data_IF_993295828945
#
_entry.id   IF_993295828945
#
_cell.length_a   1.000
_cell.length_b   1.000
_cell.length_c   1.000
_cell.angle_alpha   90.00
_cell.angle_beta   90.00
_cell.angle_gamma   90.00
#
_symmetry.space_group_name_H-M   'P 1'
#
loop_
_entity.id
_entity.type
_entity.pdbx_description
1 polymer ?
#
# COMPACT_ATOMS: atom_id res chain seq x y z
N UNK A 1 19.52 26.59 29.22
CA UNK A 1 19.25 25.92 28.19
C UNK A 1 20.06 26.32 26.64
N UNK A 2 20.66 25.17 25.55
CA UNK A 2 21.39 25.99 24.95
C UNK A 2 20.36 25.80 23.52
N UNK A 3 20.16 26.86 22.70
CA UNK A 3 19.57 26.82 21.48
C UNK A 3 19.61 25.74 20.79
N UNK A 4 20.60 25.53 20.37
CA UNK A 4 20.98 23.37 19.80
C UNK A 4 20.06 22.45 20.67
N UNK A 5 20.03 22.36 21.84
CA UNK A 5 18.92 21.61 22.72
C UNK A 5 17.37 22.38 22.16
N UNK A 6 17.59 23.18 22.43
CA UNK A 6 15.73 23.58 22.15
C UNK A 6 15.39 23.75 20.68
N UNK A 7 15.99 23.26 19.41
CA UNK A 7 15.89 23.26 18.19
C UNK A 7 16.05 21.53 18.03
N UNK A 8 16.28 20.87 18.58
CA UNK A 8 16.71 19.43 18.87
C UNK A 8 15.38 19.38 19.38
N UNK A 9 14.78 19.63 20.39
CA UNK A 9 13.47 19.32 21.30
C UNK A 9 12.40 19.67 20.03
N UNK A 10 12.53 20.70 19.53
CA UNK A 10 11.15 20.94 18.74
C UNK A 10 11.25 20.04 17.08
N UNK A 11 12.38 19.96 16.87
CA UNK A 11 12.68 18.61 15.76
C UNK A 11 11.91 17.76 15.90
N UNK A 12 12.52 17.05 17.48
CA UNK A 12 11.25 15.68 17.92
C UNK A 12 10.37 16.14 17.96
N UNK A 13 9.50 17.24 18.37
CA UNK A 13 8.43 17.53 18.75
C UNK A 13 7.49 17.41 16.85
N UNK A 14 7.76 18.40 16.44
CA UNK A 14 7.33 17.95 14.85
C UNK A 14 7.29 16.82 14.35
N UNK A 15 8.55 16.08 14.16
CA UNK A 15 8.82 14.91 13.76
C UNK A 15 7.53 13.44 14.61
N UNK A 16 7.29 13.81 15.96
CA UNK A 16 5.92 13.01 16.73
C UNK A 16 4.69 13.52 15.68
N UNK A 17 4.90 14.94 16.24
CA UNK A 17 3.23 15.37 15.29
C UNK A 17 3.07 14.65 13.83
N UNK A 18 4.19 14.61 13.11
CA UNK A 18 3.60 14.17 11.40
C UNK A 18 3.79 12.46 11.39
N UNK A 19 4.58 12.19 12.24
CA UNK A 19 4.13 10.67 12.61
C UNK A 19 2.78 10.17 13.40
N UNK A 20 2.29 10.96 14.46
CA UNK A 20 0.94 11.11 14.14
C UNK A 20 -0.19 11.46 13.74
N UNK A 21 -0.17 12.17 12.89
CA UNK A 21 -0.73 12.84 11.92
C UNK A 21 -1.29 11.80 10.68
N UNK A 22 -0.34 11.18 10.28
CA UNK A 22 -0.19 10.41 8.84
C UNK A 22 -0.77 9.01 9.87
N UNK A 23 -0.66 8.13 11.23
CA UNK A 23 -1.35 7.06 11.52
C UNK A 23 -2.64 7.67 11.69
N UNK A 24 -3.44 8.61 12.35
CA UNK A 24 -4.55 9.15 12.27
C UNK A 24 -4.92 8.82 10.58
N UNK A 25 -4.53 9.55 9.84
CA UNK A 25 -5.29 9.54 8.19
C UNK A 25 -4.91 8.38 8.08
N UNK A 26 -3.86 7.36 7.30
CA UNK A 26 -3.81 6.16 7.57
C UNK A 26 -5.25 5.07 7.79
N UNK A 27 -5.42 5.38 8.90
CA UNK A 27 -6.67 4.75 10.28
C UNK A 27 -7.79 5.25 9.22
N UNK A 28 -8.19 6.90 9.23
CA UNK A 28 -9.58 7.20 8.20
C UNK A 28 -9.30 7.03 7.50
N UNK A 29 -8.54 6.29 6.27
CA UNK A 29 -8.68 5.77 4.74
C UNK A 29 -8.58 4.10 5.49
N UNK A 30 -8.58 3.58 5.62
CA UNK A 30 -8.55 2.47 6.05
C UNK A 30 -10.32 1.87 6.57
N UNK A 31 -10.60 3.43 7.22
CA UNK A 31 -12.29 2.87 8.33
C UNK A 31 -13.21 3.42 6.94
N UNK A 32 -12.65 4.21 6.09
CA UNK A 32 -13.50 4.44 4.45
C UNK A 32 -13.62 3.24 3.74
N UNK A 33 -12.38 2.86 3.40
CA UNK A 33 -12.29 1.39 2.90
C UNK A 33 -13.42 0.47 3.16
N UNK A 34 -13.10 0.23 4.67
CA UNK A 34 -13.73 -0.81 5.10
C UNK A 34 -15.34 -0.79 5.22
N UNK A 35 -16.38 0.49 5.47
CA UNK A 35 -17.23 1.36 5.10
C UNK A 35 -17.83 0.75 4.05
N UNK A 36 -16.95 1.51 2.77
CA UNK A 36 -17.55 0.97 1.65
C UNK A 36 -17.66 -0.46 0.88
N UNK A 37 -16.72 -1.16 1.51
CA UNK A 37 -16.84 -2.44 1.36
C UNK A 37 -17.89 -3.69 1.90
N UNK A 38 -18.32 -2.63 2.60
CA UNK A 38 -19.61 -3.48 3.93
C UNK A 38 -20.44 -2.83 2.76
N UNK A 39 -20.79 -1.77 2.43
CA UNK A 39 -21.88 -1.16 1.65
C UNK A 39 -22.15 -2.16 0.19
N UNK A 40 -21.09 -2.37 -0.43
CA UNK A 40 -20.68 -2.53 -1.32
C UNK A 40 -22.29 -3.89 -1.63
N UNK A 41 -21.82 -4.85 -0.38
CA UNK A 41 -22.14 -6.05 -0.27
C UNK A 41 -23.79 -5.97 0.66
N UNK A 42 -24.29 -4.69 0.57
CA UNK A 42 -25.39 -4.74 1.20
C UNK A 42 -26.33 -4.98 0.06
N UNK A 43 -28.15 -5.52 0.62
CA UNK A 43 -29.02 -5.67 -0.04
C UNK A 43 -29.59 -4.72 -0.94
N UNK A 44 -29.34 -3.72 -0.62
CA UNK A 44 -29.62 -1.91 -1.45
C UNK A 44 -28.44 -1.18 -1.77
N UNK A 45 -27.35 -2.20 -2.33
CA UNK A 45 -26.25 -1.22 -2.20
C UNK A 45 -26.21 0.00 -3.65
N UNK A 46 -26.11 0.99 -3.78
CA UNK A 46 -26.33 1.77 -4.62
C UNK A 46 -24.72 1.95 -4.93
N UNK A 47 -24.83 0.96 -6.02
CA UNK A 47 -23.43 0.87 -6.74
C UNK A 47 -22.64 1.71 -7.61
N UNK A 48 -22.98 2.39 -8.32
CA UNK A 48 -22.38 3.53 -9.21
C UNK A 48 -22.36 4.22 -7.75
N UNK A 49 -22.80 4.66 -7.09
CA UNK A 49 -22.34 5.78 -6.10
C UNK A 49 -21.21 5.77 -5.64
N UNK A 50 -21.16 4.07 -4.66
CA UNK A 50 -20.30 3.24 -4.30
C UNK A 50 -18.85 2.88 -5.37
N UNK A 51 -19.28 3.18 -6.48
CA UNK A 51 -18.15 3.35 -7.36
C UNK A 51 -17.50 4.28 -7.48
N UNK A 52 -18.17 6.07 -7.06
CA UNK A 52 -17.62 7.28 -7.28
C UNK A 52 -16.83 6.98 -5.95
N UNK A 53 -17.45 6.63 -4.79
CA UNK A 53 -16.28 6.95 -3.63
C UNK A 53 -15.44 6.23 -3.72
N UNK A 54 -15.30 5.02 -3.81
CA UNK A 54 -13.92 3.57 -4.24
C UNK A 54 -13.02 4.66 -4.94
N UNK A 55 -13.26 4.81 -6.27
CA UNK A 55 -12.51 5.95 -6.91
C UNK A 55 -11.82 6.91 -6.48
N UNK A 56 -13.02 8.07 -5.89
CA UNK A 56 -12.20 9.06 -5.04
C UNK A 56 -11.16 8.42 -3.73
N UNK A 57 -11.66 7.48 -2.99
CA UNK A 57 -10.65 7.21 -2.01
C UNK A 57 -9.51 6.35 -2.64
N UNK A 58 -9.70 5.74 -3.54
CA UNK A 58 -8.54 4.99 -4.47
C UNK A 58 -6.97 6.31 -4.70
N UNK A 59 -7.54 7.33 -4.79
CA UNK A 59 -6.99 8.35 -5.29
C UNK A 59 -6.28 9.51 -4.00
N UNK A 60 -7.00 9.09 -3.22
CA UNK A 60 -6.61 9.71 -1.77
C UNK A 60 -5.91 8.65 -1.11
N UNK A 61 -5.89 7.23 -1.27
CA UNK A 61 -4.71 6.89 -0.58
C UNK A 61 -3.62 6.56 -1.34
N UNK A 62 -3.77 6.59 -2.55
CA UNK A 62 -2.46 6.82 -3.80
C UNK A 62 -1.38 8.16 -3.77
N UNK A 63 -2.64 8.95 -3.32
CA UNK A 63 -1.79 10.29 -3.04
C UNK A 63 -1.37 10.40 -1.78
N UNK A 64 -1.95 9.96 -0.91
CA UNK A 64 -1.23 9.37 0.44
C UNK A 64 -0.05 8.65 0.74
N UNK A 65 -0.05 7.42 0.14
CA UNK A 65 1.59 6.87 -0.26
C UNK A 65 2.42 7.23 -0.58
N UNK A 66 2.10 7.43 -1.55
CA UNK A 66 2.86 9.11 -2.03
C UNK A 66 3.63 10.05 -1.88
N UNK A 67 3.30 10.91 -0.51
CA UNK A 67 3.60 11.96 -0.01
C UNK A 67 3.99 11.74 1.88
N UNK A 68 3.39 9.78 2.26
CA UNK A 68 3.95 9.64 3.85
C UNK A 68 5.68 9.60 3.85
N UNK A 69 5.89 10.40 5.71
CA UNK A 69 7.79 9.96 5.77
C UNK A 69 6.99 8.58 6.56
N UNK A 70 6.40 8.70 7.19
CA UNK A 70 6.28 7.14 8.31
C UNK A 70 6.13 6.06 7.14
N UNK A 71 6.74 5.86 6.77
CA UNK A 71 6.72 4.32 5.43
C UNK A 71 6.50 2.86 6.17
N UNK A 72 6.89 2.80 8.01
CA UNK A 72 5.71 1.78 8.44
C UNK A 72 4.48 1.23 8.52
N UNK A 73 3.87 2.59 8.22
CA UNK A 73 2.45 2.73 7.99
C UNK A 73 2.12 2.02 6.80
N UNK A 74 3.08 1.65 5.92
CA UNK A 74 2.75 0.74 4.79
C UNK A 74 2.11 -0.79 4.61
N UNK A 75 3.05 -1.51 5.81
CA UNK A 75 2.78 -2.51 6.21
C UNK A 75 1.23 -2.73 6.34
N UNK A 76 0.66 -1.99 6.86
CA UNK A 76 -1.01 -2.48 6.38
C UNK A 76 -1.65 -1.71 5.28
N UNK A 77 -1.02 -0.41 4.88
CA UNK A 77 -2.04 -0.14 3.94
C UNK A 77 -2.23 -0.25 2.64
N UNK A 78 -0.68 -0.97 1.97
CA UNK A 78 -0.95 -1.61 0.69
C UNK A 78 -1.99 -2.75 0.62
N UNK A 79 -2.16 -3.53 1.63
CA UNK A 79 -3.56 -4.44 1.24
C UNK A 79 -4.89 -3.50 1.14
N UNK A 80 -4.97 -2.15 2.00
CA UNK A 80 -6.27 -1.52 1.87
C UNK A 80 -6.49 -0.83 0.64
N UNK A 81 -5.15 -0.30 0.02
CA UNK A 81 -5.12 0.57 -1.24
C UNK A 81 -5.55 -1.07 -2.32
N UNK A 82 -4.57 -1.93 -2.50
CA UNK A 82 -4.96 -3.31 -3.06
C UNK A 82 -6.69 -3.78 -3.09
N UNK A 83 -7.24 -3.58 -2.16
CA UNK A 83 -8.55 -4.12 -1.76
C UNK A 83 -9.31 -3.31 -2.24
N UNK A 84 -9.02 -1.48 -2.43
CA UNK A 84 -9.83 -0.51 -2.51
C UNK A 84 -9.52 -0.49 -4.06
N UNK A 85 -8.67 -0.98 -4.78
CA UNK A 85 -8.64 -0.99 -6.32
C UNK A 85 -8.99 -2.01 -6.67
N UNK A 86 -9.19 -3.34 -5.81
CA UNK A 86 -9.97 -4.51 -6.52
C UNK A 86 -11.54 -4.66 -6.26
N UNK A 87 -12.10 -3.75 -5.43
CA UNK A 87 -13.40 -3.35 -5.79
C UNK A 87 -13.62 -2.41 -6.87
N UNK A 88 -13.33 -1.78 -7.22
CA UNK A 88 -12.82 -0.73 -8.75
C UNK A 88 -12.73 -2.00 -9.75
N UNK A 89 -12.65 -3.04 -9.96
CA UNK A 89 -11.93 -4.16 -11.12
C UNK A 89 -10.47 -3.84 -11.54
N UNK A 90 -10.06 -2.80 -11.20
CA UNK A 90 -8.63 -2.25 -11.74
C UNK A 90 -7.09 -3.03 -11.30
N UNK A 91 -7.48 -4.43 -11.46
CA UNK A 91 -6.94 -5.80 -11.56
C UNK A 91 -5.62 -5.91 -11.21
N UNK A 92 -5.12 -5.42 -12.79
CA UNK A 92 -3.54 -4.71 -12.57
C UNK A 92 -2.70 -4.27 -11.32
N UNK A 93 -3.45 -2.86 -11.16
CA UNK A 93 -2.91 -2.36 -10.28
C UNK A 93 -3.00 -2.66 -8.44
N UNK A 94 -4.18 -3.51 -8.59
CA UNK A 94 -4.44 -4.16 -7.02
C UNK A 94 -3.63 -5.02 -6.83
N UNK A 95 -3.33 -6.03 -7.71
CA UNK A 95 -2.31 -6.93 -7.68
C UNK A 95 -0.56 -6.28 -7.74
N UNK A 96 -0.17 -5.40 -8.36
CA UNK A 96 1.06 -4.54 -8.25
C UNK A 96 0.96 -4.05 -6.56
N UNK A 97 0.06 -3.69 -5.54
CA UNK A 97 -0.02 -3.10 -4.63
C UNK A 97 -0.24 -4.41 -3.49
N UNK A 98 -0.52 -5.19 -3.96
CA UNK A 98 -0.71 -6.44 -2.93
C UNK A 98 0.47 -7.47 -2.77
N UNK A 99 1.23 -7.23 -4.35
CA UNK A 99 2.59 -7.70 -4.22
C UNK A 99 3.74 -6.60 -3.49
N UNK A 100 3.61 -5.44 -3.69
CA UNK A 100 4.72 -4.82 -2.95
C UNK A 100 4.45 -4.88 -1.31
N UNK A 101 3.00 -4.91 -0.48
CA UNK A 101 2.92 -5.56 0.81
C UNK A 101 3.14 -6.60 1.15
N UNK A 102 2.97 -7.71 0.06
CA UNK A 102 3.87 -8.98 0.55
C UNK A 102 5.86 -8.53 0.75
N UNK A 103 6.32 -8.28 -0.11
CA UNK A 103 7.74 -7.74 -0.20
C UNK A 103 7.75 -6.87 0.80
N UNK A 104 7.35 -5.64 1.18
CA UNK A 104 7.53 -4.87 2.38
C UNK A 104 7.29 -5.38 3.63
N UNK A 105 5.95 -6.22 3.75
CA UNK A 105 5.99 -7.10 5.50
C UNK A 105 6.89 -8.03 5.17
N UNK A 106 6.96 -9.16 4.17
CA UNK A 106 8.72 -9.68 4.45
C UNK A 106 9.70 -9.40 5.27
N UNK A 107 10.09 -7.93 4.50
CA UNK A 107 10.87 -7.48 5.10
C UNK A 107 10.74 -6.85 6.26
N UNK A 108 9.90 -6.67 7.37
CA UNK A 108 9.79 -6.42 8.63
C UNK A 108 8.99 -7.71 9.42
N UNK A 109 9.24 -9.01 8.95
CA UNK A 109 8.75 -9.87 9.45
C UNK A 109 7.44 -9.67 10.14
N UNK A 110 6.47 -8.93 9.21
CA UNK A 110 5.29 -8.97 9.84
C UNK A 110 4.31 -10.01 8.65
N UNK A 111 4.17 -10.94 9.33
CA UNK A 111 3.20 -12.14 9.33
C UNK A 111 1.43 -11.50 8.53
N UNK A 112 1.10 -11.28 9.99
CA UNK A 112 -0.36 -10.55 9.43
C UNK A 112 -0.36 -9.87 8.36
N UNK A 113 0.28 -8.59 7.84
CA UNK A 113 0.37 -7.73 6.40
C UNK A 113 0.82 -8.78 5.51
N UNK A 114 1.39 -9.45 5.55
CA UNK A 114 1.94 -10.55 4.32
C UNK A 114 0.13 -11.26 4.20
N UNK A 115 -0.14 -12.34 4.93
CA UNK A 115 -1.54 -12.92 5.40
C UNK A 115 -2.69 -11.81 4.23
N UNK A 116 -2.91 -10.60 5.08
CA UNK A 116 -3.83 -9.60 4.51
C UNK A 116 -3.45 -9.49 2.99
N UNK A 117 -2.07 -8.94 2.48
CA UNK A 117 -1.92 -8.88 0.92
C UNK A 117 -2.49 -10.08 0.53
N UNK A 118 -1.69 -11.14 0.37
CA UNK A 118 -1.77 -12.57 -0.01
C UNK A 118 -3.62 -12.86 0.02
N UNK A 119 -4.32 -12.61 0.59
CA UNK A 119 -6.01 -12.45 0.65
C UNK A 119 -6.58 -11.67 -0.25
N UNK A 120 -5.54 -10.44 -0.71
CA UNK A 120 -5.89 -9.42 -1.72
C UNK A 120 -5.67 -10.55 -3.47
N UNK A 121 -4.94 -11.25 -3.32
CA UNK A 121 -3.99 -11.64 -4.60
C UNK A 121 -5.01 -12.71 -4.37
N UNK A 122 -5.55 -13.25 -3.63
CA UNK A 122 -6.02 -14.81 -3.57
C UNK A 122 -7.67 -14.23 -4.39
N UNK A 123 -8.11 -13.12 -3.67
CA UNK A 123 -9.76 -12.57 -4.10
C UNK A 123 -9.47 -12.13 -5.85
N UNK A 124 -8.12 -11.62 -6.08
CA UNK A 124 -8.18 -11.14 -7.51
C UNK A 124 -7.62 -12.06 -8.13
N UNK A 125 -6.97 -13.24 -8.10
CA UNK A 125 -7.60 -14.54 -8.59
C UNK A 125 -8.94 -14.72 -8.86
N UNK A 126 -9.59 -14.93 -8.08
CA UNK A 126 -10.89 -15.44 -8.15
C UNK A 126 -12.20 -14.75 -9.15
N UNK A 127 -11.87 -13.17 -9.09
CA UNK A 127 -12.56 -12.02 -9.65
C UNK A 127 -11.73 -12.05 -11.18
N UNK A 128 -10.53 -12.41 -11.40
CA UNK A 128 -10.05 -12.74 -12.72
C UNK A 128 -10.53 -13.78 -13.23
N UNK A 129 -11.14 -15.10 -12.49
CA UNK A 129 -11.58 -16.20 -13.51
C UNK A 129 -10.00 -17.43 -13.14
N UNK A 130 -8.75 -16.39 -12.32
CA UNK A 130 -7.71 -17.90 -12.45
C UNK A 130 -7.72 -18.68 -11.13
N UNK A 131 -8.60 -19.64 -11.57
CA UNK A 131 -9.43 -20.34 -10.65
C UNK A 131 -8.18 -21.70 -10.27
N UNK A 132 -7.00 -21.95 -11.23
CA UNK A 132 -6.25 -22.82 -10.87
C UNK A 132 -4.67 -21.68 -10.02
N UNK A 133 -4.79 -20.41 -10.30
CA UNK A 133 -3.60 -20.01 -9.23
C UNK A 133 -4.59 -19.74 -8.06
N UNK A 134 -6.20 -19.32 -7.85
CA UNK A 134 -6.68 -19.50 -6.66
C UNK A 134 -6.58 -20.82 -5.76
N UNK A 135 -6.66 -21.74 -6.88
CA UNK A 135 -6.95 -23.32 -5.75
C UNK A 135 -5.47 -23.20 -5.48
N UNK A 136 -4.10 -23.13 -5.96
CA UNK A 136 -2.78 -23.27 -5.55
C UNK A 136 -2.40 -22.35 -4.55
N UNK A 137 -2.62 -21.00 -4.55
CA UNK A 137 -3.03 -20.30 -3.35
C UNK A 137 -3.64 -20.55 -2.30
N UNK A 138 -4.49 -21.15 -2.42
CA UNK A 138 -5.48 -21.50 -1.47
C UNK A 138 -4.28 -23.37 -0.37
N UNK A 139 -3.75 -23.79 -1.43
CA UNK A 139 -3.00 -25.13 -0.73
C UNK A 139 -1.55 -24.84 -0.42
N UNK A 140 -1.08 -23.78 -1.15
CA UNK A 140 0.15 -22.79 -0.73
C UNK A 140 0.40 -22.14 0.64
N UNK A 141 -0.80 -21.95 0.91
CA UNK A 141 -1.00 -20.75 2.24
C UNK A 141 -1.84 -21.14 3.34
N UNK A 142 -1.63 -22.24 3.96
CA UNK A 142 -2.79 -22.55 5.07
C UNK A 142 -3.28 -21.76 5.90
N UNK A 143 -2.76 -20.60 5.96
CA UNK A 143 -3.59 -19.21 6.38
C UNK A 143 -4.60 -18.48 6.22
N UNK A 144 -4.40 -18.82 4.84
CA UNK A 144 -6.08 -18.63 3.66
C UNK A 144 -6.79 -19.13 3.44
N UNK A 145 -6.64 -20.69 3.99
CA UNK A 145 -7.85 -21.81 4.46
C UNK A 145 -8.97 -21.58 4.46
N UNK A 146 -9.64 -21.76 3.28
CA UNK A 146 -11.36 -21.62 3.42
C UNK A 146 -11.66 -22.62 2.33
N UNK A 147 -12.60 -23.73 3.55
CA UNK A 147 -13.02 -24.94 2.47
C UNK A 147 -13.71 -24.57 2.27
N UNK A 148 -15.02 -23.67 2.38
CA UNK A 148 -16.19 -22.95 1.64
C UNK A 148 -15.91 -22.70 0.46
N UNK A 149 -14.64 -21.63 0.24
CA UNK A 149 -14.44 -20.93 -0.90
C UNK A 149 -13.40 -22.09 -1.94
N UNK A 150 -12.62 -22.98 -1.43
CA UNK A 150 -11.81 -23.97 -1.95
C UNK A 150 -13.12 -24.54 -2.85
N UNK A 151 -13.83 -25.33 -2.33
CA UNK A 151 -15.16 -26.22 -2.59
C UNK A 151 -15.46 -25.44 -4.01
N UNK A 152 -16.18 -24.05 -4.08
CA UNK A 152 -16.47 -23.09 -4.35
C UNK A 152 -15.74 -23.15 -6.08
N UNK A 153 -14.69 -22.89 -5.80
CA UNK A 153 -13.48 -23.00 -6.46
C UNK A 153 -13.22 -23.78 -7.93
N UNK A 154 -13.12 -25.01 -6.76
CA UNK A 154 -12.86 -25.94 -7.44
C UNK A 154 -14.45 -26.89 -8.51
N UNK A 155 -15.32 -26.03 -8.25
CA UNK A 155 -16.28 -26.43 -9.52
C UNK A 155 -16.25 -25.54 -10.51
N UNK A 156 -15.57 -24.56 -10.90
CA UNK A 156 -15.64 -24.05 -11.76
C UNK A 156 -14.69 -24.01 -12.89
N UNK A 157 -15.17 -23.96 -14.25
CA UNK A 157 -14.87 -24.38 -15.13
C UNK A 157 -12.98 -23.56 -15.42
N UNK A 158 -11.51 -24.04 -15.97
CA UNK A 158 -10.35 -23.23 -16.09
C UNK A 158 -10.66 -22.48 -17.08
N UNK A 159 -10.38 -21.10 -17.12
CA UNK A 159 -10.18 -20.06 -18.18
C UNK A 159 -8.92 -19.96 -18.34
N UNK A 160 -8.18 -20.81 -19.49
CA UNK A 160 -6.60 -20.84 -19.64
C UNK A 160 -6.31 -19.47 -20.35
N UNK A 161 -7.13 -18.65 -20.70
CA UNK A 161 -6.53 -16.94 -20.87
C UNK A 161 -6.97 -16.46 -19.94
N UNK A 162 -7.37 -16.26 -19.15
CA UNK A 162 -7.33 -15.77 -17.43
C UNK A 162 -6.36 -16.15 -16.84
N UNK A 163 -6.11 -17.55 -16.73
CA UNK A 163 -4.58 -17.99 -16.00
C UNK A 163 -3.48 -17.12 -16.42
N UNK A 164 -3.53 -16.95 -18.18
CA UNK A 164 -2.08 -17.10 -18.68
C UNK A 164 -2.15 -15.30 -18.33
N UNK A 165 -3.27 -14.51 -18.23
CA UNK A 165 -3.14 -13.01 -18.10
C UNK A 165 -2.75 -12.73 -16.80
N UNK A 166 -3.33 -13.14 -15.26
CA UNK A 166 -3.13 -13.24 -14.13
C UNK A 166 -1.75 -13.37 -13.81
N UNK A 167 -0.99 -15.11 -14.45
CA UNK A 167 0.22 -15.18 -14.32
C UNK A 167 1.45 -13.95 -14.74
N UNK A 168 0.95 -13.79 -16.34
CA UNK A 168 1.69 -12.13 -16.31
C UNK A 168 1.45 -11.03 -15.52
N UNK A 169 0.50 -10.82 -14.94
CA UNK A 169 0.50 -10.00 -13.69
C UNK A 169 1.27 -9.85 -12.24
N UNK A 170 1.51 -11.94 -12.15
CA UNK A 170 2.15 -11.90 -11.05
C UNK A 170 3.63 -11.72 -10.84
N UNK A 171 4.11 -12.17 -11.97
CA UNK A 171 5.70 -11.76 -12.76
C UNK A 171 6.05 -10.33 -13.44
N UNK A 172 5.13 -9.55 -13.07
CA UNK A 172 5.44 -8.33 -13.24
C UNK A 172 6.29 -7.81 -12.00
N UNK A 173 7.35 -6.84 -12.67
CA UNK A 173 8.37 -6.46 -11.35
C UNK A 173 8.01 -4.97 -11.13
N UNK A 174 6.88 -4.71 -11.75
CA UNK A 174 6.10 -3.13 -11.47
C UNK A 174 5.33 -2.72 -10.22
N UNK A 175 6.29 -2.25 -9.30
CA UNK A 175 5.21 -2.01 -7.85
C UNK A 175 5.65 -0.19 -7.62
N UNK A 176 4.69 0.00 -6.70
CA UNK A 176 4.70 1.66 -6.01
C UNK A 176 6.01 1.90 -5.63
N UNK A 177 6.51 3.03 -6.00
CA UNK A 177 7.74 3.68 -5.87
C UNK A 177 8.36 3.90 -4.57
N UNK A 178 6.89 4.03 -3.34
CA UNK A 178 7.37 3.68 -1.93
C UNK A 178 7.80 2.36 -1.62
N UNK A 179 7.69 0.85 -1.91
CA UNK A 179 8.00 -0.15 -1.78
C UNK A 179 9.89 0.19 -1.40
N UNK A 180 10.47 1.04 -3.03
CA UNK A 180 11.99 0.86 -2.79
C UNK A 180 12.05 1.30 -1.07
N UNK A 181 11.47 2.73 -0.51
CA UNK A 181 11.25 3.13 0.61
C UNK A 181 11.79 2.26 1.79
N UNK A 182 10.96 1.10 1.50
CA UNK A 182 10.59 0.02 2.67
C UNK A 182 11.54 -0.61 2.79
N UNK A 183 11.88 -1.32 1.24
CA UNK A 183 13.07 -2.34 1.40
C UNK A 183 14.45 -2.14 1.42
N UNK A 184 14.93 -0.74 1.51
CA UNK A 184 16.16 -0.30 1.50
C UNK A 184 16.23 0.99 2.97
N UNK A 185 16.80 0.79 3.57
CA UNK A 185 16.80 1.73 4.80
C UNK A 185 17.66 2.97 4.96
N UNK A 186 18.64 2.91 4.32
CA UNK A 186 19.37 4.22 3.64
C UNK A 186 18.72 4.80 2.88
N UNK A 187 18.10 4.81 1.52
CA UNK A 187 17.03 5.31 1.09
C UNK A 187 15.93 5.67 1.85
N UNK A 188 15.42 4.69 2.87
CA UNK A 188 14.31 5.17 3.12
C UNK A 188 14.66 6.02 3.90
N UNK A 189 15.60 6.44 4.89
CA UNK A 189 16.22 7.43 5.60
C UNK A 189 16.35 8.41 4.91
N UNK A 190 17.17 8.73 3.69
CA UNK A 190 17.19 10.24 2.72
C UNK A 190 15.99 10.47 2.52
N UNK A 191 15.06 9.62 2.34
CA UNK A 191 13.40 10.30 1.62
C UNK A 191 12.75 10.11 2.22
N UNK A 192 13.19 10.15 4.18
CA UNK A 192 12.15 10.67 5.09
C UNK A 192 12.73 12.13 5.37
N UNK A 193 14.02 12.59 5.20
CA UNK A 193 14.82 13.79 5.15
C UNK A 193 13.75 14.55 4.08
N UNK A 194 14.05 14.21 2.75
CA UNK A 194 13.31 14.92 1.92
C UNK A 194 11.81 15.54 2.01
N UNK A 195 11.12 14.46 2.21
CA UNK A 195 9.83 14.40 2.84
C UNK A 195 9.53 15.54 3.95
N UNK A 196 10.57 15.47 4.99
CA UNK A 196 9.97 16.09 6.26
C UNK A 196 10.37 17.89 5.71
N UNK A 197 11.68 18.03 5.32
CA UNK A 197 11.79 19.12 4.54
C UNK A 197 10.70 20.41 3.93
N UNK A 198 9.89 19.14 2.48
CA UNK A 198 9.34 19.21 1.90
C UNK A 198 7.69 20.32 2.70
N UNK A 199 7.62 19.09 3.57
CA UNK A 199 6.22 19.27 4.62
C UNK A 199 6.55 20.87 5.40
N UNK A 200 7.74 20.98 5.87
CA UNK A 200 8.18 21.98 6.66
C UNK A 200 8.50 23.29 6.00
N UNK A 201 8.83 23.00 4.69
CA UNK A 201 9.00 24.65 4.11
C UNK A 201 8.25 24.89 3.13
N UNK A 202 7.05 23.85 2.65
CA UNK A 202 6.10 24.30 1.85
C UNK A 202 6.69 23.87 0.51
N UNK A 203 8.21 23.32 -0.08
CA UNK A 203 9.32 23.69 -1.01
C UNK A 203 8.37 22.34 -1.47
N UNK A 204 8.44 22.23 -3.07
CA UNK A 204 8.66 21.23 -3.91
C UNK A 204 10.10 20.43 -3.85
N UNK A 205 9.96 18.95 -4.13
CA UNK A 205 10.77 18.05 -3.64
C UNK A 205 12.16 18.40 -5.01
N UNK A 206 12.02 19.12 -5.79
CA UNK A 206 13.34 19.73 -6.85
C UNK A 206 13.75 20.50 -6.05
N UNK A 207 13.02 21.62 -5.52
CA UNK A 207 13.68 22.85 -4.87
C UNK A 207 14.80 22.13 -3.64
N UNK A 208 13.85 20.72 -2.51
CA UNK A 208 15.09 20.47 -1.40
C UNK A 208 16.05 19.65 -1.80
N UNK A 209 15.80 18.79 -3.57
CA UNK A 209 17.11 18.24 -3.76
C UNK A 209 17.97 19.13 -4.47
N UNK A 210 18.07 20.37 -4.82
CA UNK A 210 18.96 21.61 -4.30
C UNK A 210 19.55 21.97 -3.62
N UNK A 211 18.65 21.97 -2.11
CA UNK A 211 19.05 21.92 -1.22
C UNK A 211 20.23 21.11 -0.79
N UNK A 212 19.83 19.41 -0.68
CA UNK A 212 20.66 18.52 -0.30
C UNK A 212 22.04 18.31 -1.44
N UNK A 213 21.82 18.91 -2.39
CA UNK A 213 23.07 18.96 -3.62
C UNK A 213 24.17 19.94 -2.91
N UNK A 214 23.71 21.03 -2.80
CA UNK A 214 24.49 21.79 -2.07
C UNK A 214 25.06 21.79 -0.87
N UNK A 215 24.58 21.09 0.29
CA UNK A 215 24.73 20.73 1.91
C UNK A 215 26.22 19.75 1.42
N UNK A 216 26.02 18.78 0.15
CA UNK A 216 26.52 17.80 0.13
C UNK A 216 28.30 18.12 -0.69
N UNK A 217 27.97 19.45 -1.39
CA UNK A 217 29.29 20.15 -1.78
C UNK A 217 30.26 20.79 -0.80
N UNK A 218 29.20 21.55 0.24
CA UNK A 218 29.82 22.59 1.49
C UNK A 218 30.80 21.45 2.45
N UNK A 219 30.25 20.08 2.53
CA UNK A 219 30.43 19.08 3.89
C UNK A 219 31.75 18.78 2.99
N UNK A 220 32.01 18.80 1.90
CA UNK A 220 33.27 18.21 0.84
C UNK A 220 34.61 19.03 0.73
N UNK A 221 33.79 20.34 1.22
CA UNK A 221 35.40 21.29 1.39
C UNK A 221 35.86 20.78 2.97
#
# INVERSE_FOLDING_TARGET
>A
MNYEDEMEEMAKSMNYAFLHEETLTANELRDKATSLTHRMFADNANIEQIGVELNTLAKEMIGFESQIINFPILNFLYADIGRTLLNLQSFEIAIQYALAGVEANLAHDDQEGITANKRVLLDAACFSEANEHALKMLEDNPELNDPHLHQLISGQPINASSEQKFEKLLRTKKRPKSLYYCLDKEKGAEERAIRTVMRQMGDSRATVLKYLASAKKMNKE
#
